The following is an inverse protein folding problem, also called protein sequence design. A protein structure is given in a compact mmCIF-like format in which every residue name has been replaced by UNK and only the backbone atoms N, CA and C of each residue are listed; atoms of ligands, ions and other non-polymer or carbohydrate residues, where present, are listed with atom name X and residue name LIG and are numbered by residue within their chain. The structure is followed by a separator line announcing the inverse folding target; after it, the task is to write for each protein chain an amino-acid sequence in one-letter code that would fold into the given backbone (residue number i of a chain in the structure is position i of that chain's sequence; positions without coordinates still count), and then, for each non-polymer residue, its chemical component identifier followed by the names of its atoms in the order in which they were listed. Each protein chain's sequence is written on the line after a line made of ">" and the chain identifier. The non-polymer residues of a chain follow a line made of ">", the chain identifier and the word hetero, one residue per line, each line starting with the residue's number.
data_IF_058746196223
#
_entry.id   IF_058746196223
#
_cell.length_a   1.000
_cell.length_b   1.000
_cell.length_c   1.000
_cell.angle_alpha   90.00
_cell.angle_beta   90.00
_cell.angle_gamma   90.00
#
_symmetry.space_group_name_H-M   'P 1'
#
loop_
_entity.id
_entity.type
_entity.pdbx_description
1 polymer ?
#
# COMPACT_ATOMS: atom_id res chain seq x y z
N UNK A 1 2.72 -16.37 15.89
CA UNK A 1 2.81 -15.49 15.44
C UNK A 1 3.16 -15.65 13.77
N UNK A 2 4.16 -16.97 13.43
CA UNK A 2 4.32 -17.66 12.52
C UNK A 2 2.86 -17.32 11.25
N UNK A 3 2.01 -18.06 11.35
CA UNK A 3 0.21 -18.29 10.93
C UNK A 3 -0.32 -16.86 10.26
N UNK A 4 -0.21 -15.85 11.32
CA UNK A 4 -0.56 -14.55 11.80
C UNK A 4 0.06 -13.79 10.41
N UNK A 5 1.41 -14.00 10.69
CA UNK A 5 2.25 -13.00 9.98
C UNK A 5 1.85 -13.55 8.42
N UNK A 6 1.81 -14.72 7.81
CA UNK A 6 1.90 -15.74 6.71
C UNK A 6 0.22 -14.93 6.12
N UNK A 7 -0.88 -14.90 6.87
CA UNK A 7 -1.57 -14.64 6.76
C UNK A 7 -1.62 -13.15 5.95
N UNK A 8 -1.28 -12.39 7.22
CA UNK A 8 -1.09 -10.84 7.01
C UNK A 8 -0.52 -10.31 5.35
N UNK A 9 0.52 -11.71 5.31
CA UNK A 9 1.26 -11.09 3.97
C UNK A 9 0.55 -11.12 2.61
N UNK A 10 -0.03 -12.37 2.53
CA UNK A 10 -0.95 -12.56 1.69
C UNK A 10 -2.28 -11.60 1.47
N UNK A 11 -2.79 -11.54 2.76
CA UNK A 11 -3.72 -10.60 2.82
C UNK A 11 -3.15 -9.07 2.02
N UNK A 12 -2.47 -8.62 2.44
CA UNK A 12 -1.30 -7.51 2.05
C UNK A 12 -1.28 -8.11 0.90
N UNK A 13 -0.34 -8.61 -0.09
CA UNK A 13 -0.12 -8.80 -0.92
C UNK A 13 -1.95 -8.87 -2.04
N UNK A 14 -2.81 -9.65 -1.60
CA UNK A 14 -4.28 -9.55 -2.38
C UNK A 14 -4.74 -8.37 -2.86
N UNK A 15 -4.56 -7.06 -1.07
CA UNK A 15 -5.55 -5.71 -1.15
C UNK A 15 -4.87 -5.12 -2.44
N UNK A 16 -3.32 -4.92 -2.37
CA UNK A 16 -2.56 -3.97 -3.39
C UNK A 16 -2.02 -4.82 -4.81
N UNK A 17 -2.51 -6.02 -4.90
CA UNK A 17 -2.55 -6.72 -6.14
C UNK A 17 -3.98 -5.91 -7.17
N UNK A 18 -5.20 -6.29 -6.44
CA UNK A 18 -6.48 -5.76 -6.32
C UNK A 18 -6.93 -4.47 -6.96
N UNK A 19 -6.08 -3.41 -5.71
CA UNK A 19 -6.63 -2.11 -5.81
C UNK A 19 -5.38 -1.44 -6.91
N UNK A 20 -4.41 -1.87 -7.18
CA UNK A 20 -2.93 -1.42 -7.70
C UNK A 20 -3.33 -2.33 -9.05
N UNK A 21 -3.75 -2.79 -9.66
CA UNK A 21 -4.49 -3.55 -10.64
C UNK A 21 -5.57 -2.52 -11.09
N UNK A 22 -6.53 -1.96 -10.33
CA UNK A 22 -7.61 -1.50 -10.66
C UNK A 22 -7.05 0.25 -11.32
N UNK A 23 -5.96 0.96 -10.32
CA UNK A 23 -5.64 1.98 -11.11
C UNK A 23 -4.77 1.77 -12.85
N UNK A 24 -4.79 0.65 -12.84
CA UNK A 24 -4.57 0.26 -14.74
C UNK A 24 -5.94 -0.09 -15.08
N UNK A 25 -6.69 -1.01 -14.86
CA UNK A 25 -7.41 -1.49 -15.46
C UNK A 25 -9.23 -1.01 -15.29
N UNK A 26 -8.84 0.17 -14.03
CA UNK A 26 -10.64 0.78 -14.23
C UNK A 26 -11.52 -0.35 -14.08
N UNK A 27 -11.53 -1.23 -13.53
CA UNK A 27 -12.16 -2.55 -13.06
C UNK A 27 -13.83 -1.91 -12.08
N UNK A 28 -13.66 -1.53 -11.00
CA UNK A 28 -14.45 -0.86 -10.12
C UNK A 28 -15.28 0.29 -10.35
N UNK A 29 -16.40 0.39 -10.01
CA UNK A 29 -17.40 1.25 -10.49
C UNK A 29 -16.75 2.99 -9.57
N UNK A 30 -16.45 4.10 -9.90
CA UNK A 30 -16.41 5.00 -9.28
C UNK A 30 -17.36 6.17 -9.38
N UNK A 31 -17.95 6.16 -7.87
CA UNK A 31 -18.96 7.29 -7.98
C UNK A 31 -18.59 8.35 -7.87
N UNK A 32 -19.04 9.52 -8.27
CA UNK A 32 -18.32 11.16 -8.31
C UNK A 32 -18.67 11.19 -7.07
N UNK A 33 -17.26 12.11 -7.52
CA UNK A 33 -16.82 12.10 -5.86
C UNK A 33 -17.06 13.91 -5.66
N UNK A 34 -17.54 14.65 -4.21
CA UNK A 34 -18.04 15.74 -3.95
C UNK A 34 -16.79 16.23 -4.25
N UNK A 35 -17.32 17.73 -4.53
CA UNK A 35 -16.11 19.00 -4.54
C UNK A 35 -15.39 19.03 -3.71
N UNK A 36 -13.67 18.98 -3.23
CA UNK A 36 -12.87 19.65 -2.45
C UNK A 36 -11.55 18.59 -2.47
N UNK A 37 -10.73 19.13 -1.92
CA UNK A 37 -9.36 18.27 -2.35
C UNK A 37 -9.48 17.09 -2.66
N UNK A 38 -10.41 16.02 -2.12
CA UNK A 38 -10.04 14.79 -2.01
C UNK A 38 -10.27 14.46 -3.84
N UNK A 39 -11.48 15.08 -4.40
CA UNK A 39 -11.47 15.03 -5.48
C UNK A 39 -10.78 15.92 -7.13
N UNK A 40 -9.91 16.85 -6.32
CA UNK A 40 -9.08 17.20 -6.99
C UNK A 40 -7.70 16.59 -6.74
N UNK A 41 -7.19 15.88 -5.74
CA UNK A 41 -6.03 14.96 -6.00
C UNK A 41 -6.47 13.83 -6.79
N UNK A 42 -7.87 12.89 -6.46
CA UNK A 42 -8.16 11.96 -7.48
C UNK A 42 -7.85 12.60 -8.91
N UNK A 43 -8.53 13.95 -9.40
CA UNK A 43 -8.27 14.05 -10.95
C UNK A 43 -7.35 14.64 -11.11
N UNK A 44 -6.20 14.68 -10.45
CA UNK A 44 -4.63 15.38 -10.61
C UNK A 44 -3.58 14.30 -10.98
N UNK A 45 -3.66 13.20 -9.53
CA UNK A 45 -3.34 11.79 -10.04
C UNK A 45 -3.86 11.30 -11.93
N UNK A 46 -4.86 10.96 -11.91
CA UNK A 46 -5.45 10.34 -13.38
C UNK A 46 -5.10 11.56 -14.31
N UNK A 47 -5.63 12.47 -14.40
CA UNK A 47 -5.05 13.43 -15.72
C UNK A 47 -3.80 13.47 -15.74
N UNK A 48 -2.40 13.39 -14.64
CA UNK A 48 -1.34 13.60 -15.06
C UNK A 48 -0.50 12.13 -15.47
N UNK A 49 -1.48 11.31 -15.15
CA UNK A 49 -1.23 9.49 -15.32
C UNK A 49 0.00 9.39 -14.30
N UNK A 50 0.11 9.88 -13.37
CA UNK A 50 0.99 10.03 -11.93
C UNK A 50 0.10 8.64 -10.98
N UNK A 51 -0.74 8.47 -11.08
CA UNK A 51 -1.45 7.28 -10.84
C UNK A 51 -0.82 5.98 -11.21
N UNK A 52 -0.19 6.07 -12.49
CA UNK A 52 0.54 4.84 -12.61
C UNK A 52 1.48 4.52 -12.11
N UNK A 53 2.67 5.47 -11.87
CA UNK A 53 3.56 5.33 -10.99
C UNK A 53 3.38 4.48 -9.47
N UNK A 54 2.11 4.78 -9.12
CA UNK A 54 1.74 4.53 -7.63
C UNK A 54 1.13 3.52 -7.60
N UNK A 55 0.60 3.06 -9.15
CA UNK A 55 -0.21 1.28 -8.97
C UNK A 55 1.31 0.77 -9.37
N UNK A 56 2.35 1.00 -10.31
CA UNK A 56 3.64 0.28 -10.14
C UNK A 56 4.21 -0.45 -8.92
N UNK A 57 3.97 0.66 -7.80
CA UNK A 57 4.91 0.40 -6.70
C UNK A 57 3.55 -0.05 -5.98
N UNK A 58 2.66 -0.12 -5.85
CA UNK A 58 1.54 -1.48 -5.13
C UNK A 58 1.48 -2.49 -5.72
N UNK A 59 1.66 -2.67 -7.43
CA UNK A 59 1.80 -3.66 -8.33
C UNK A 59 2.80 -5.09 -7.92
N UNK A 60 3.51 -4.12 -7.80
CA UNK A 60 5.26 -4.91 -8.08
C UNK A 60 5.70 -5.87 -6.68
N UNK A 61 5.39 -4.79 -5.67
CA UNK A 61 5.29 -5.39 -4.57
C UNK A 61 4.88 -6.45 -3.79
N UNK A 62 3.02 -6.02 -4.40
CA UNK A 62 1.87 -7.08 -4.13
C UNK A 62 2.53 -8.35 -4.72
N UNK A 63 3.02 -8.34 -6.35
CA UNK A 63 3.80 -9.97 -6.55
C UNK A 63 4.69 -10.12 -5.88
N UNK A 64 5.48 -9.67 -5.09
CA UNK A 64 6.48 -10.33 -4.50
C UNK A 64 6.05 -10.80 -3.28
N UNK A 65 5.50 -10.19 -2.71
CA UNK A 65 4.82 -10.80 -1.45
C UNK A 65 3.82 -12.22 -1.49
N UNK A 66 3.10 -12.05 -2.72
CA UNK A 66 2.53 -13.21 -2.66
C UNK A 66 2.86 -14.98 -3.52
N UNK A 67 4.05 -14.06 -4.18
CA UNK A 67 5.27 -15.15 -4.41
C UNK A 67 6.47 -15.64 -3.10
N UNK A 68 6.45 -15.06 -2.21
CA UNK A 68 6.80 -15.28 -1.33
C UNK A 68 8.69 -14.77 -1.69
N UNK A 69 9.00 -13.72 -2.19
CA UNK A 69 9.80 -13.71 -3.06
C UNK A 69 10.39 -12.16 -2.81
N UNK A 70 11.62 -11.69 -2.02
CA UNK A 70 12.00 -10.81 -1.77
C UNK A 70 11.35 -10.27 -0.71
N UNK A 71 10.51 -10.41 0.35
CA UNK A 71 9.69 -9.94 1.24
C UNK A 71 9.81 -8.85 1.90
N UNK A 72 10.96 -8.65 2.78
CA UNK A 72 12.29 -7.37 3.11
C UNK A 72 11.42 -6.24 1.65
N UNK A 73 12.13 -6.24 0.51
CA UNK A 73 11.93 -5.41 -0.01
C UNK A 73 10.80 -4.79 -0.62
N UNK A 74 9.78 -5.94 -0.90
CA UNK A 74 8.57 -5.72 -0.62
C UNK A 74 7.77 -4.78 -0.33
N UNK A 75 8.08 -5.47 1.14
CA UNK A 75 7.66 -4.17 2.26
C UNK A 75 8.25 -2.95 2.48
N UNK A 76 9.48 -2.86 2.56
CA UNK A 76 9.87 -1.64 2.38
C UNK A 76 9.74 -0.80 1.29
N UNK A 77 9.22 -1.24 0.07
CA UNK A 77 8.72 -0.43 -1.27
C UNK A 77 7.60 -0.13 -0.90
N UNK A 78 6.40 -0.66 0.06
CA UNK A 78 4.93 -0.54 0.31
C UNK A 78 5.09 0.67 1.21
N UNK A 79 5.95 0.53 2.65
CA UNK A 79 6.03 1.53 3.61
C UNK A 79 5.33 3.12 3.21
N UNK A 80 6.29 3.76 1.94
CA UNK A 80 5.99 5.11 2.35
C UNK A 80 4.77 4.73 1.24
N UNK A 81 4.07 4.10 0.62
CA UNK A 81 2.74 4.08 -0.36
C UNK A 81 1.81 3.85 1.04
N UNK A 82 1.90 2.79 2.10
CA UNK A 82 0.80 3.21 3.33
C UNK A 82 0.68 4.57 3.88
N UNK A 83 2.18 5.22 3.80
CA UNK A 83 2.24 6.39 4.40
C UNK A 83 1.40 7.79 3.94
N UNK A 84 1.13 7.58 2.35
CA UNK A 84 1.07 8.00 1.61
C UNK A 84 -1.14 7.67 1.61
N UNK A 85 -1.55 6.71 2.23
CA UNK A 85 -2.86 6.03 2.33
C UNK A 85 -3.43 6.51 3.05
N UNK A 86 -2.39 6.76 4.61
CA UNK A 86 -2.79 7.39 5.92
C UNK A 86 -3.25 8.82 5.97
N UNK A 87 -1.77 9.33 5.12
CA UNK A 87 -1.98 10.77 5.03
C UNK A 87 -3.55 11.33 4.23
N UNK A 88 -3.74 10.70 2.99
CA UNK A 88 -4.87 10.64 2.34
C UNK A 88 -6.11 10.42 3.05
N UNK A 89 -5.86 9.65 4.08
CA UNK A 89 -7.21 9.52 4.66
C UNK A 89 -7.32 10.53 5.93
N UNK A 90 -6.49 10.70 6.51
CA UNK A 90 -6.73 11.42 7.77
C UNK A 90 -6.58 13.21 7.22
N UNK A 91 -6.46 13.58 5.91
CA UNK A 91 -6.58 14.95 5.23
C UNK A 91 -7.76 15.00 4.38
N UNK A 92 -7.90 14.24 3.81
CA UNK A 92 -9.04 14.35 2.79
C UNK A 92 -10.75 13.24 2.48
N UNK A 93 -10.22 11.69 3.29
CA UNK A 93 -11.14 11.22 3.30
C UNK A 93 -11.41 10.53 4.30
N UNK A 94 -11.78 10.71 5.22
CA UNK A 94 -12.01 10.50 6.78
C UNK A 94 -12.64 8.84 6.77
N UNK A 95 -13.62 8.76 6.03
CA UNK A 95 -14.52 7.22 5.86
C UNK A 95 -13.49 6.35 5.62
N UNK A 96 -12.26 6.38 4.88
CA UNK A 96 -11.31 5.24 4.70
C UNK A 96 -10.40 4.76 5.99
N UNK A 97 -10.29 5.94 6.95
CA UNK A 97 -9.40 5.20 7.78
C UNK A 97 -9.12 4.04 8.13
N UNK A 98 -10.75 2.78 8.09
CA UNK A 98 -10.94 1.95 8.93
C UNK A 98 -9.34 0.90 7.99
N UNK A 99 -9.63 1.36 6.53
CA UNK A 99 -9.31 0.28 5.56
C UNK A 99 -7.48 1.02 5.55
N UNK A 100 -7.43 1.89 5.68
CA UNK A 100 -5.91 2.45 5.97
C UNK A 100 -5.41 1.85 7.12
N UNK A 101 -6.02 1.95 8.27
CA UNK A 101 -5.46 1.44 9.76
C UNK A 101 -5.51 -0.56 9.65
N UNK A 102 -5.97 -1.22 8.56
CA UNK A 102 -6.05 -2.34 8.58
C UNK A 102 -4.86 -2.78 7.81
N UNK A 103 -4.52 -1.80 6.89
CA UNK A 103 -3.14 -2.16 6.13
C UNK A 103 -2.11 -2.02 6.60
N UNK A 104 -1.87 -0.99 7.29
CA UNK A 104 -1.28 -0.46 8.74
C UNK A 104 -0.68 -1.74 9.48
N UNK A 105 -1.65 -2.20 10.24
CA UNK A 105 -1.52 -3.47 10.81
C UNK A 105 -1.36 -4.84 10.26
N UNK A 106 -1.46 -4.99 8.91
CA UNK A 106 -1.42 -6.10 8.18
C UNK A 106 0.23 -5.93 7.68
N UNK A 107 0.51 -4.64 7.73
CA UNK A 107 1.88 -4.37 7.63
C UNK A 107 2.83 -4.63 8.52
N UNK A 108 2.50 -4.30 9.74
CA UNK A 108 3.66 -4.97 10.45
C UNK A 108 3.51 -6.33 11.22
N UNK A 109 1.99 -7.06 10.61
CA UNK A 109 2.29 -8.56 11.37
C UNK A 109 3.50 -9.11 9.93
N UNK A 110 3.09 -8.44 8.71
CA UNK A 110 4.04 -9.31 7.92
C UNK A 110 5.66 -8.89 8.05
N UNK A 111 5.92 -7.74 8.76
CA UNK A 111 7.23 -7.36 8.60
C UNK A 111 7.91 -8.10 10.33
N UNK A 112 7.19 -8.87 10.82
CA UNK A 112 7.61 -9.34 12.06
C UNK A 112 8.43 -10.47 11.72
N UNK A 113 8.22 -11.61 11.15
CA UNK A 113 9.66 -12.56 10.95
C UNK A 113 10.50 -11.92 10.30
N UNK A 114 10.20 -11.06 9.18
CA UNK A 114 11.83 -10.74 8.55
C UNK A 114 12.00 -9.14 9.09
N UNK A 115 12.09 -8.65 9.94
CA UNK A 115 12.20 -7.47 10.96
C UNK A 115 14.01 -7.48 10.94
N UNK A 116 14.63 -8.68 11.18
CA UNK A 116 16.16 -8.39 11.18
C UNK A 116 16.64 -7.76 9.49
N UNK A 117 16.17 -8.17 8.76
CA UNK A 117 16.64 -7.26 7.25
C UNK A 117 15.83 -5.75 7.48
N UNK A 118 15.40 -5.47 8.30
CA UNK A 118 15.66 -3.93 8.67
C UNK A 118 16.34 -3.25 9.36
N UNK A 119 17.02 -3.89 10.28
CA UNK A 119 18.05 -3.52 11.24
C UNK A 119 19.16 -2.37 10.63
N UNK A 120 19.80 -2.88 9.31
CA UNK A 120 20.53 -2.16 9.02
C UNK A 120 20.31 -1.09 8.36
N UNK A 121 19.01 -0.61 8.40
CA UNK A 121 18.87 0.45 8.22
C UNK A 121 18.33 1.66 9.31
N UNK A 122 19.16 0.93 10.12
CA UNK A 122 19.07 1.88 11.92
C UNK A 122 20.63 2.47 12.19
N UNK A 123 21.45 1.71 11.19
CA UNK A 123 23.35 2.10 11.27
C UNK A 123 23.41 3.50 11.00
N UNK A 124 24.29 4.29 12.73
CA UNK A 124 23.96 5.36 12.27
C UNK A 124 25.56 6.05 11.51
N UNK A 125 25.99 4.97 11.39
CA UNK A 125 27.37 5.07 10.25
C UNK A 125 27.51 4.34 9.12
N UNK A 126 28.17 4.49 8.20
CA UNK A 126 28.09 4.01 7.11
C UNK A 126 29.53 2.57 7.27
#
# INVERSE_FOLDING_TARGET
>A
MKIAATIARYLLGAVFLFFGSNMFLHFLPMPPLPPGPMRQFTEAMATSHYAYGVAFFQVAPAILLLVNRYVPLALALLAPVIVNICLFHITMAPGGLPQAVLVVVLWFLAVHPVRSAFAGLLKQRA
#
